data_IF_558114390555
#
_entry.id   IF_558114390555
#
_cell.length_a   1.000
_cell.length_b   1.000
_cell.length_c   1.000
_cell.angle_alpha   90.00
_cell.angle_beta   90.00
_cell.angle_gamma   90.00
#
_symmetry.space_group_name_H-M   'P 1'
#
loop_
_entity.id
_entity.type
_entity.pdbx_description
1 polymer ?
#
# COMPACT_ATOMS: atom_id res chain seq x y z
N UNK A 1 8.03 3.55 8.33
CA UNK A 1 7.83 4.41 7.30
C UNK A 1 8.70 4.92 7.03
N UNK A 2 9.12 5.82 6.02
CA UNK A 2 10.08 6.71 5.92
C UNK A 2 9.89 7.86 5.01
N UNK A 3 10.52 8.77 4.67
CA UNK A 3 10.34 10.28 4.51
C UNK A 3 9.76 9.94 3.36
N UNK A 4 10.78 9.26 2.41
CA UNK A 4 10.54 9.34 0.81
C UNK A 4 9.31 8.60 0.67
N UNK A 5 8.76 7.67 1.31
CA UNK A 5 8.32 6.25 1.21
C UNK A 5 6.64 7.86 1.46
N UNK A 6 6.61 8.27 2.71
CA UNK A 6 5.99 8.91 2.88
C UNK A 6 5.27 10.01 1.73
N UNK A 7 6.20 10.71 1.28
CA UNK A 7 6.30 11.98 0.62
C UNK A 7 6.01 11.33 -0.92
N UNK A 8 6.29 9.61 -1.33
CA UNK A 8 5.38 9.55 -2.37
C UNK A 8 4.07 9.23 -2.40
N UNK A 9 3.70 8.49 -1.14
CA UNK A 9 2.20 8.58 -0.82
C UNK A 9 1.02 9.63 -1.50
N UNK A 10 1.98 11.06 -0.83
CA UNK A 10 1.26 11.97 -1.05
C UNK A 10 1.35 12.93 -2.26
N UNK A 11 1.81 12.13 -2.92
CA UNK A 11 2.88 12.54 -4.88
C UNK A 11 3.27 13.81 -3.97
N UNK A 12 4.07 14.00 -3.73
CA UNK A 12 5.24 15.12 -3.16
C UNK A 12 6.85 14.34 -3.63
N UNK A 13 7.59 15.73 -4.56
CA UNK A 13 8.77 15.31 -4.90
C UNK A 13 9.78 16.07 -4.82
N UNK A 14 9.50 17.14 -4.54
CA UNK A 14 10.48 18.14 -3.91
C UNK A 14 10.82 18.50 -2.45
N UNK A 15 11.70 19.74 -2.37
CA UNK A 15 11.67 20.15 -1.75
C UNK A 15 10.09 20.91 -0.91
N UNK A 16 9.62 19.94 0.36
CA UNK A 16 8.37 20.37 0.66
C UNK A 16 8.13 20.78 1.87
N UNK A 17 7.11 21.99 1.54
CA UNK A 17 6.93 22.58 3.18
C UNK A 17 5.76 21.92 3.90
N UNK A 18 5.59 21.68 5.45
CA UNK A 18 4.14 21.54 6.27
C UNK A 18 3.04 21.70 5.45
N UNK A 19 2.64 23.38 4.46
CA UNK A 19 1.66 23.50 4.01
C UNK A 19 1.64 22.65 2.73
N UNK A 20 2.44 21.99 2.23
CA UNK A 20 2.42 20.94 0.64
C UNK A 20 1.97 20.21 1.34
N UNK A 21 2.26 19.26 2.38
CA UNK A 21 2.10 18.26 2.72
C UNK A 21 -0.12 18.34 2.87
N UNK A 22 -0.36 19.26 3.60
CA UNK A 22 -1.46 19.58 4.23
C UNK A 22 -2.45 19.62 2.63
N UNK A 23 -2.15 20.88 1.69
CA UNK A 23 -2.69 20.51 0.53
C UNK A 23 -2.87 19.20 -0.42
N UNK A 24 -1.60 18.57 -0.43
CA UNK A 24 -1.34 17.54 -0.85
C UNK A 24 -2.57 16.38 -0.21
N UNK A 25 -2.45 16.01 1.03
CA UNK A 25 -2.86 15.10 1.47
C UNK A 25 -4.95 15.40 1.37
N UNK A 26 -5.06 16.93 1.21
CA UNK A 26 -6.49 17.38 0.78
C UNK A 26 -7.10 16.53 0.15
N UNK A 27 -5.76 16.97 -1.12
CA UNK A 27 -6.55 16.65 -2.88
C UNK A 27 -6.36 14.77 -2.85
N UNK A 28 -5.65 14.13 -2.07
CA UNK A 28 -5.80 12.43 -2.18
C UNK A 28 -6.63 12.29 -0.98
N UNK A 29 -7.16 12.94 -0.38
CA UNK A 29 -8.55 12.54 0.69
C UNK A 29 -9.92 12.58 -0.52
N UNK A 30 -9.26 13.94 -1.42
CA UNK A 30 -10.67 13.46 -2.01
C UNK A 30 -10.90 12.99 -3.39
N UNK A 31 -10.10 12.20 -3.69
CA UNK A 31 -9.08 11.44 -5.05
C UNK A 31 -9.68 9.74 -4.80
N UNK A 32 -8.91 9.82 -3.27
CA UNK A 32 -9.19 8.36 -2.75
C UNK A 32 -10.30 7.94 -1.66
N UNK A 33 -11.88 8.47 -1.57
CA UNK A 33 -12.71 8.72 -0.20
C UNK A 33 -13.34 7.44 -1.07
N UNK A 34 -13.49 6.96 0.24
CA UNK A 34 -14.31 5.23 0.54
C UNK A 34 -15.66 5.58 -0.98
N UNK A 35 -16.31 6.56 -0.52
CA UNK A 35 -17.37 6.97 -1.53
C UNK A 35 -17.32 7.20 -2.86
N UNK A 36 -16.28 7.64 -3.41
CA UNK A 36 -15.95 8.04 -4.71
C UNK A 36 -15.11 6.75 -5.33
N UNK A 37 -13.95 5.89 -4.70
CA UNK A 37 -13.48 4.53 -5.38
C UNK A 37 -14.08 3.75 -3.72
N UNK A 38 -14.07 2.34 -4.26
CA UNK A 38 -14.27 1.60 -3.58
C UNK A 38 -12.68 1.57 -3.29
N UNK A 39 -12.08 0.79 -3.87
CA UNK A 39 -10.77 0.87 -3.88
C UNK A 39 -9.58 1.41 -2.85
N UNK A 40 -10.43 2.58 -2.86
CA UNK A 40 -9.44 4.03 -2.01
C UNK A 40 -9.43 3.73 -0.86
N UNK A 41 -10.45 3.20 -0.21
CA UNK A 41 -10.14 3.04 1.22
C UNK A 41 -9.13 2.39 2.03
N UNK A 42 -8.29 1.62 1.03
CA UNK A 42 -6.64 1.21 1.65
C UNK A 42 -6.01 1.79 1.54
N UNK A 43 -6.08 2.73 0.52
CA UNK A 43 -4.90 3.80 -0.33
C UNK A 43 -4.85 4.98 1.13
N UNK A 44 -6.24 5.39 1.28
CA UNK A 44 -6.63 6.48 1.82
C UNK A 44 -5.51 6.12 3.74
N UNK A 45 -5.88 4.52 3.94
CA UNK A 45 -5.42 4.24 5.02
C UNK A 45 -3.83 4.46 5.26
N UNK A 46 -2.80 3.99 3.83
CA UNK A 46 -1.93 4.80 3.73
C UNK A 46 -1.30 6.12 3.64
N UNK A 47 -2.17 6.33 3.03
CA UNK A 47 -2.04 8.52 2.89
C UNK A 47 -2.22 9.01 4.52
N UNK A 48 -3.29 8.76 5.06
CA UNK A 48 -3.24 9.04 6.76
C UNK A 48 -1.95 8.55 7.45
N UNK A 49 -1.61 7.60 7.25
CA UNK A 49 -0.11 7.09 8.01
C UNK A 49 0.96 8.03 7.49
N UNK A 50 0.92 7.97 5.89
CA UNK A 50 1.69 9.16 5.51
C UNK A 50 1.83 10.46 6.17
N UNK A 51 0.07 11.11 6.03
CA UNK A 51 0.58 12.41 6.67
C UNK A 51 0.11 12.61 8.02
N UNK A 52 0.25 11.90 8.62
CA UNK A 52 0.28 11.81 10.50
C UNK A 52 2.27 11.74 10.44
N UNK A 53 2.54 10.66 9.99
CA UNK A 53 4.22 10.39 9.93
C UNK A 53 4.82 11.65 9.65
N UNK A 54 4.54 12.08 8.51
CA UNK A 54 5.22 13.75 8.29
C UNK A 54 5.15 14.71 9.07
N UNK A 55 3.50 14.91 9.77
CA UNK A 55 3.06 15.90 10.63
C UNK A 55 3.63 15.92 11.91
N UNK A 56 4.25 14.55 12.57
CA UNK A 56 4.73 14.61 13.85
C UNK A 56 6.77 14.78 13.63
N UNK A 57 6.90 14.64 12.22
CA UNK A 57 8.40 15.09 12.44
C UNK A 57 8.30 16.19 12.65
N UNK A 58 9.55 16.63 13.37
CA UNK A 58 10.15 18.09 13.83
C UNK A 58 10.87 18.46 12.27
N UNK A 59 10.89 19.87 11.76
CA UNK A 59 11.36 20.41 10.73
C UNK A 59 10.20 21.00 9.91
N UNK A 60 10.44 22.54 9.20
CA UNK A 60 9.94 23.25 8.45
C UNK A 60 9.64 22.31 7.14
N UNK A 61 10.49 21.65 6.47
CA UNK A 61 10.82 21.36 5.28
C UNK A 61 11.27 20.11 5.02
N UNK A 62 10.86 19.28 4.24
CA UNK A 62 11.39 17.81 4.13
C UNK A 62 12.02 17.80 2.42
N UNK A 63 13.06 16.82 2.25
CA UNK A 63 13.64 17.11 0.84
C UNK A 63 13.16 15.28 0.64
N UNK A 64 12.69 15.14 -1.08
CA UNK A 64 12.89 13.99 -1.20
C UNK A 64 14.13 13.75 -2.50
N UNK A 65 14.81 12.20 -1.73
CA UNK A 65 16.35 11.92 -1.85
C UNK A 65 16.29 11.83 -3.59
N UNK A 66 15.37 11.23 -3.69
CA UNK A 66 14.69 10.54 -5.42
C UNK A 66 13.87 11.22 -6.45
N UNK A 67 14.15 12.83 -5.88
CA UNK A 67 13.14 14.00 -6.60
C UNK A 67 13.21 13.32 -8.48
N UNK A 68 13.94 12.92 -9.35
CA UNK A 68 13.78 12.51 -10.36
C UNK A 68 13.01 11.27 -10.79
N UNK A 69 12.78 10.38 -9.50
CA UNK A 69 11.58 9.06 -9.77
C UNK A 69 10.65 9.75 -8.55
N UNK A 70 10.24 10.37 -8.77
CA UNK A 70 8.65 10.07 -7.77
C UNK A 70 7.56 10.20 -8.46
N UNK A 71 7.30 8.70 -8.05
CA UNK A 71 6.68 7.81 -8.62
C UNK A 71 4.80 7.89 -7.81
N UNK A 72 3.94 7.89 -8.67
CA UNK A 72 2.48 7.91 -8.33
C UNK A 72 1.88 6.88 -7.29
N UNK A 73 2.80 6.38 -6.28
CA UNK A 73 2.46 4.96 -5.26
C UNK A 73 1.01 4.89 -5.29
N UNK A 74 0.32 6.06 -4.48
CA UNK A 74 -1.19 5.52 -4.42
C UNK A 74 -1.71 4.97 -5.33
N UNK A 75 -1.82 5.82 -7.10
CA UNK A 75 -2.49 5.12 -8.12
C UNK A 75 -1.87 4.12 -8.55
N UNK A 76 -0.62 3.08 -8.56
CA UNK A 76 -0.36 1.82 -8.77
C UNK A 76 -0.98 1.06 -7.35
N UNK A 77 -0.87 1.21 -6.19
CA UNK A 77 -1.79 0.09 -5.31
C UNK A 77 -3.12 0.05 -5.29
N UNK A 78 -3.53 1.37 -6.07
CA UNK A 78 -5.28 1.40 -6.16
C UNK A 78 -5.68 0.35 -7.20
N UNK A 79 -4.54 0.44 -8.34
CA UNK A 79 -5.12 -0.06 -9.84
C UNK A 79 -4.76 -1.74 -9.42
N UNK A 80 -3.37 -2.13 -8.38
CA UNK A 80 -3.57 -3.59 -8.06
C UNK A 80 -4.26 -4.08 -7.19
N UNK A 81 -4.65 -3.16 -6.07
CA UNK A 81 -6.03 -3.49 -5.13
C UNK A 81 -7.13 -3.75 -5.67
N UNK A 82 -7.61 -3.00 -7.18
CA UNK A 82 -8.60 -3.09 -7.96
C UNK A 82 -8.67 -4.63 -8.49
N UNK A 83 -7.83 -4.94 -8.76
CA UNK A 83 -7.42 -6.00 -9.86
C UNK A 83 -7.48 -7.10 -8.56
N UNK A 84 -6.83 -7.04 -7.65
CA UNK A 84 -6.67 -8.39 -6.53
C UNK A 84 -8.08 -8.19 -5.94
N UNK A 85 -8.89 -7.87 -6.13
CA UNK A 85 -10.66 -7.54 -5.29
C UNK A 85 -10.89 -8.44 -5.74
N UNK A 86 -11.37 -8.63 -7.16
CA UNK A 86 -11.81 -9.38 -8.69
C UNK A 86 -11.36 -10.97 -8.24
N UNK A 87 -9.90 -11.28 -7.52
CA UNK A 87 -9.79 -12.78 -7.20
C UNK A 87 -10.72 -13.33 -5.92
N UNK A 88 -11.81 -14.75 -6.36
CA UNK A 88 -12.15 -14.86 -5.19
C UNK A 88 -11.15 -15.73 -3.94
N UNK A 89 -11.69 -15.18 -2.64
CA UNK A 89 -11.00 -15.97 -1.44
C UNK A 89 -9.78 -15.34 -1.02
N UNK A 90 -9.55 -14.58 -2.17
CA UNK A 90 -7.61 -13.60 -1.23
C UNK A 90 -8.24 -12.80 -0.06
N UNK A 91 -7.19 -12.74 0.86
CA UNK A 91 -6.97 -11.59 1.59
C UNK A 91 -5.83 -10.59 1.74
N UNK A 92 -6.73 -9.59 1.43
CA UNK A 92 -5.40 -8.33 0.96
C UNK A 92 -5.43 -7.46 2.67
N UNK A 93 -3.74 -7.95 2.70
CA UNK A 93 -3.71 -6.84 4.04
C UNK A 93 -2.07 -6.19 3.23
N UNK A 94 -2.54 -4.84 4.03
CA UNK A 94 -2.18 -3.41 3.37
C UNK A 94 -0.95 -3.05 4.43
N UNK A 95 0.34 -3.20 4.37
CA UNK A 95 1.34 -2.53 5.67
C UNK A 95 2.43 -1.61 4.61
N UNK A 96 2.17 -0.56 5.14
CA UNK A 96 3.00 0.55 4.30
C UNK A 96 2.75 0.57 2.83
N UNK A 97 3.47 0.36 2.54
CA UNK A 97 4.11 0.27 1.08
C UNK A 97 3.53 -0.92 0.49
N UNK A 98 3.73 -2.37 1.07
CA UNK A 98 3.53 -3.72 0.70
C UNK A 98 2.31 -4.13 0.83
N UNK A 99 1.63 -4.70 -0.30
CA UNK A 99 0.67 -5.81 0.02
C UNK A 99 0.95 -7.03 0.49
N UNK A 100 0.47 -7.41 1.76
CA UNK A 100 0.67 -9.12 1.84
C UNK A 100 -0.50 -9.59 1.74
N UNK A 101 -0.89 -11.16 0.97
CA UNK A 101 -2.44 -12.03 0.40
C UNK A 101 -2.01 -12.94 0.85
N UNK A 102 -3.23 -13.83 1.50
CA UNK A 102 -3.28 -14.92 2.27
C UNK A 102 -4.84 -15.50 1.66
N UNK A 103 -5.06 -16.26 1.97
CA UNK A 103 -6.62 -16.83 1.70
C UNK A 103 -6.43 -17.82 0.75
N UNK A 104 -7.18 -17.73 -0.42
CA UNK A 104 -7.57 -18.99 -1.74
C UNK A 104 -6.42 -18.59 -2.32
N UNK A 105 -4.98 -18.26 -2.36
CA UNK A 105 -3.90 -17.48 -3.41
C UNK A 105 -3.59 -18.57 -4.56
N UNK A 106 -4.08 -20.09 -4.26
CA UNK A 106 -3.85 -21.48 -4.75
C UNK A 106 -3.80 -21.34 -6.43
N UNK A 107 -5.43 -21.34 -6.26
CA UNK A 107 -6.01 -21.43 -7.55
C UNK A 107 -5.79 -19.78 -8.10
N UNK A 108 -4.84 -18.62 -7.53
CA UNK A 108 -4.65 -17.60 -8.21
C UNK A 108 -3.19 -17.34 -9.09
N UNK A 109 -2.24 -18.59 -8.50
CA UNK A 109 -0.85 -18.27 -8.80
C UNK A 109 -0.13 -17.54 -9.90
N UNK A 110 -0.94 -17.53 -11.16
CA UNK A 110 -0.63 -17.24 -12.11
C UNK A 110 -1.28 -15.75 -12.49
N UNK A 111 -1.84 -15.49 -11.75
CA UNK A 111 -2.63 -13.81 -11.92
C UNK A 111 -1.72 -13.62 -11.08
N UNK A 112 -1.40 -13.31 -10.05
CA UNK A 112 -0.69 -13.02 -8.73
C UNK A 112 0.99 -12.68 -9.37
N UNK A 113 1.45 -13.55 -10.06
CA UNK A 113 2.53 -13.65 -10.92
C UNK A 113 2.70 -12.26 -12.11
N UNK A 114 1.30 -12.51 -12.43
CA UNK A 114 1.15 -11.60 -13.77
C UNK A 114 1.05 -10.25 -13.39
N UNK A 115 0.70 -9.96 -12.24
CA UNK A 115 0.32 -8.51 -11.42
C UNK A 115 1.59 -8.20 -11.01
N UNK A 116 2.87 -8.96 -10.61
CA UNK A 116 3.88 -8.40 -10.28
C UNK A 116 4.40 -8.84 -8.47
N UNK A 117 3.58 -9.48 -8.19
CA UNK A 117 3.07 -10.21 -7.22
C UNK A 117 4.02 -11.59 -7.13
N UNK A 118 5.26 -12.01 -5.66
CA UNK A 118 6.30 -12.84 -5.16
C UNK A 118 6.08 -13.65 -3.95
N UNK A 119 6.25 -14.44 -4.31
CA UNK A 119 6.18 -15.71 -2.91
C UNK A 119 7.13 -15.44 -1.73
N UNK A 120 6.96 -15.03 -0.47
CA UNK A 120 7.29 -14.81 0.73
C UNK A 120 6.86 -16.62 1.67
N UNK A 121 8.45 -17.49 0.85
CA UNK A 121 7.86 -19.02 1.35
C UNK A 121 8.35 -19.33 2.71
N UNK A 122 8.90 -17.87 3.79
CA UNK A 122 8.99 -17.85 5.42
C UNK A 122 7.98 -17.81 5.85
N UNK A 123 6.92 -16.91 4.97
CA UNK A 123 5.55 -15.99 5.71
C UNK A 123 4.53 -17.20 5.40
N UNK A 124 4.81 -18.05 4.39
CA UNK A 124 3.69 -18.42 3.55
C UNK A 124 2.68 -17.59 2.84
N UNK A 125 2.97 -16.56 2.37
CA UNK A 125 1.94 -15.49 2.00
C UNK A 125 2.14 -14.82 0.63
N UNK A 126 1.80 -14.33 -0.30
CA UNK A 126 2.20 -13.23 -1.74
C UNK A 126 2.50 -12.21 -1.26
N UNK A 127 3.38 -11.47 -1.40
CA UNK A 127 3.00 -9.93 -1.41
C UNK A 127 3.28 -9.11 -3.05
N UNK A 128 3.11 -8.22 -2.82
CA UNK A 128 3.28 -7.19 -4.05
C UNK A 128 4.21 -6.14 -3.40
N UNK A 129 5.09 -5.49 -4.13
CA UNK A 129 6.01 -4.13 -3.98
C UNK A 129 6.36 -3.56 -4.85
N UNK A 130 6.34 -2.13 -4.80
CA UNK A 130 6.85 -1.55 -6.28
C UNK A 130 8.14 -2.15 -6.38
N UNK A 131 8.77 -1.71 -7.74
CA UNK A 131 9.80 -1.99 -8.37
C UNK A 131 10.96 -1.61 -7.84
N UNK A 132 10.90 -0.11 -7.32
CA UNK A 132 11.67 0.76 -6.24
C UNK A 132 12.06 1.02 -5.29
N UNK A 133 11.32 0.08 -4.17
CA UNK A 133 10.92 -0.42 -3.16
C UNK A 133 11.90 -1.51 -3.01
N UNK A 134 13.07 -1.63 -3.59
CA UNK A 134 14.14 -3.11 -3.72
C UNK A 134 14.57 -3.09 -1.55
N UNK A 135 13.72 -4.38 -0.88
CA UNK A 135 14.40 -4.58 -0.12
C UNK A 135 15.34 -4.59 -0.24
N UNK A 136 16.13 -3.57 1.36
CA UNK A 136 17.70 -3.79 1.36
C UNK A 136 17.85 -5.36 2.43
N UNK A 137 18.52 -5.95 2.17
CA UNK A 137 18.50 -7.22 3.05
C UNK A 137 19.27 -7.15 4.49
N UNK A 138 18.13 -6.93 5.26
CA UNK A 138 17.94 -7.09 6.62
C UNK A 138 18.67 -8.20 6.99
N UNK A 139 20.11 -8.47 7.71
CA UNK A 139 20.27 -9.76 8.82
C UNK A 139 19.19 -10.64 9.43
N UNK A 140 17.85 -9.86 9.79
CA UNK A 140 16.75 -10.55 10.72
C UNK A 140 15.70 -10.42 9.34
N UNK A 141 15.11 -11.44 9.09
CA UNK A 141 13.91 -11.12 8.39
C UNK A 141 12.70 -11.20 9.75
N UNK A 142 11.59 -10.20 9.41
CA UNK A 142 11.03 -9.74 10.14
C UNK A 142 9.77 -10.71 10.11
N UNK A 143 9.22 -10.61 11.43
CA UNK A 143 7.61 -11.75 10.92
C UNK A 143 6.61 -10.89 10.63
N UNK A 144 5.40 -11.19 10.27
CA UNK A 144 4.05 -10.36 9.93
C UNK A 144 3.44 -9.58 11.38
N UNK A 145 3.80 -9.88 12.54
CA UNK A 145 3.95 -8.88 13.71
C UNK A 145 4.39 -7.86 13.61
N UNK A 146 5.84 -8.02 13.69
CA UNK A 146 6.93 -7.04 13.81
C UNK A 146 6.62 -6.01 12.68
N UNK A 147 6.26 -6.00 10.83
CA UNK A 147 5.64 -5.66 10.38
C UNK A 147 4.46 -4.48 10.66
N UNK A 148 3.51 -5.21 11.31
CA UNK A 148 1.96 -4.62 11.59
C UNK A 148 2.61 -3.66 12.54
N UNK A 149 2.95 -3.90 13.32
CA UNK A 149 3.52 -2.75 14.24
C UNK A 149 4.17 -1.59 13.88
N UNK A 150 5.13 -1.94 13.46
CA UNK A 150 6.12 -1.04 12.85
C UNK A 150 4.93 -0.17 11.73
N UNK A 151 4.44 -0.28 10.53
CA UNK A 151 3.97 -0.27 9.21
C UNK A 151 2.47 0.30 9.68
N UNK A 152 2.00 -0.15 10.61
CA UNK A 152 0.37 -0.34 10.92
C UNK A 152 0.03 -1.59 9.53
N UNK A 153 -1.48 -2.27 10.03
CA UNK A 153 -1.79 -3.31 8.78
C UNK A 153 -3.49 -3.18 8.67
N UNK A 154 -4.02 -3.13 7.52
CA UNK A 154 -5.36 -3.25 7.15
C UNK A 154 -5.75 -4.41 6.22
N UNK A 155 -6.54 -5.02 6.87
CA UNK A 155 -7.21 -6.54 6.53
C UNK A 155 -8.20 -5.79 5.69
N UNK A 156 -8.48 -6.81 4.39
CA UNK A 156 -9.63 -6.94 3.17
C UNK A 156 -9.97 -8.12 2.85
N UNK A 157 -11.26 -8.54 2.67
CA UNK A 157 -11.96 -9.65 2.15
C UNK A 157 -11.95 -9.52 0.35
N UNK A 158 -11.30 -10.11 -0.29
CA UNK A 158 -11.89 -10.16 -1.56
C UNK A 158 -13.63 -10.23 -1.66
N UNK A 159 -14.22 -10.22 -2.51
CA UNK A 159 -15.61 -10.33 -2.63
C UNK A 159 -15.88 -12.36 -2.06
N UNK A 160 -16.31 -12.51 -1.06
CA UNK A 160 -16.76 -13.41 -0.66
C UNK A 160 -18.54 -13.73 -0.78
N UNK A 161 -18.97 -13.24 -1.89
CA UNK A 161 -20.43 -12.62 -2.09
C UNK A 161 -20.84 -13.47 -3.40
N UNK A 162 -21.39 -14.50 -3.43
CA UNK A 162 -22.64 -15.07 -3.95
C UNK A 162 -22.33 -16.17 -4.45
N UNK A 163 -22.08 -16.94 -3.95
CA UNK A 163 -22.07 -18.89 -4.42
C UNK A 163 -23.17 -19.51 -3.53
N UNK A 164 -24.01 -18.73 -3.34
CA UNK A 164 -26.31 -19.06 -2.87
C UNK A 164 -26.88 -18.64 -3.42
N UNK A 165 -27.20 -18.59 -4.13
CA UNK A 165 -28.37 -18.34 -5.12
C UNK A 165 -28.80 -18.65 -6.85
N UNK A 166 -28.35 -20.43 -6.49
CA UNK A 166 -28.75 -21.07 -7.73
C UNK A 166 -28.71 -22.80 -7.37
N UNK A 167 -30.16 -23.22 -6.82
CA UNK A 167 -30.41 -24.69 -6.15
C UNK A 167 -32.01 -24.24 -6.28
#
# INVERSE_FOLDING_TARGET
MNINEALNLLNLSQNVSKDDIKKAYKKMAIKYHPDRNPAGAEVMKAINAAFEFLSNLEGETFTHTDAENAYNFAEELAEIIAELKKLYGVIIEVCGNWLWLSGETRNHKETLKSLGCFWAAKKLKWYYRPAEHKSKKHRKAWDMEEIRSKYGSSIQHSNSNNVLAAA
#
